data_IF_695233849613
#
_entry.id   IF_695233849613
#
_cell.length_a   1.000
_cell.length_b   1.000
_cell.length_c   1.000
_cell.angle_alpha   90.00
_cell.angle_beta   90.00
_cell.angle_gamma   90.00
#
_symmetry.space_group_name_H-M   'P 1'
#
loop_
_entity.id
_entity.type
_entity.pdbx_description
1 polymer ?
#
# COMPACT_ATOMS: atom_id res chain seq x y z
N UNK A 1 104.11 -2.21 -42.10
CA UNK A 1 104.96 -2.93 -41.24
C UNK A 1 104.52 -2.08 -40.27
N UNK A 2 104.17 -3.00 -38.85
CA UNK A 2 104.43 -3.19 -37.70
C UNK A 2 103.35 -1.92 -36.56
N UNK A 3 102.87 -2.72 -35.68
CA UNK A 3 102.51 -2.30 -33.93
C UNK A 3 101.64 -1.61 -33.43
N UNK A 4 100.51 -1.33 -33.23
CA UNK A 4 99.88 -1.88 -31.84
C UNK A 4 101.09 -1.46 -30.72
N UNK A 5 100.26 -0.46 -29.61
CA UNK A 5 99.17 -0.70 -28.84
C UNK A 5 98.11 -0.14 -27.82
N UNK A 6 97.26 -0.60 -27.65
CA UNK A 6 96.50 -1.01 -26.37
C UNK A 6 95.78 0.49 -25.40
N UNK A 7 94.67 0.82 -24.87
CA UNK A 7 93.97 0.56 -23.60
C UNK A 7 92.90 0.27 -23.69
N UNK A 8 92.23 -0.41 -22.17
CA UNK A 8 91.20 -1.12 -21.33
C UNK A 8 90.13 0.07 -21.46
N UNK A 9 89.43 -0.92 -20.62
CA UNK A 9 87.74 -0.14 -20.16
C UNK A 9 86.93 0.61 -20.54
N UNK A 10 85.48 0.02 -19.89
CA UNK A 10 85.08 -0.76 -18.79
C UNK A 10 83.42 -0.89 -19.06
N UNK A 11 83.36 -1.76 -18.22
CA UNK A 11 81.51 -2.45 -18.52
C UNK A 11 80.51 -1.41 -17.67
N UNK A 12 79.66 -1.58 -17.88
CA UNK A 12 78.21 -1.05 -17.08
C UNK A 12 77.41 -1.19 -17.72
N UNK A 13 76.83 -2.59 -16.76
CA UNK A 13 75.32 -2.95 -17.21
C UNK A 13 73.81 -1.89 -17.46
N UNK A 14 73.21 -2.26 -18.30
CA UNK A 14 71.25 -1.71 -18.48
C UNK A 14 70.94 -2.20 -17.17
N UNK A 15 70.23 -1.69 -16.58
CA UNK A 15 68.84 -1.46 -15.37
C UNK A 15 67.99 -1.54 -16.61
N UNK A 16 67.14 -2.93 -16.26
CA UNK A 16 65.57 -2.83 -16.50
C UNK A 16 64.92 -2.73 -15.52
N UNK A 17 63.83 -0.94 -15.64
CA UNK A 17 63.18 -0.48 -14.77
C UNK A 17 61.62 -1.37 -14.57
N UNK A 18 61.71 -2.20 -13.76
CA UNK A 18 60.11 -3.24 -13.52
C UNK A 18 59.30 -2.02 -13.22
N UNK A 19 58.32 -2.12 -14.04
CA UNK A 19 57.26 -1.39 -13.75
C UNK A 19 56.79 -2.71 -12.49
N UNK A 20 55.83 -2.17 -11.44
CA UNK A 20 54.94 -2.68 -11.17
C UNK A 20 53.76 -2.29 -11.34
N UNK A 21 52.86 -3.39 -11.38
CA UNK A 21 51.88 -3.35 -11.87
C UNK A 21 51.06 -3.04 -9.83
N UNK A 22 50.39 -1.54 -10.05
CA UNK A 22 49.32 -1.61 -8.45
C UNK A 22 47.99 -2.13 -9.00
N UNK A 23 47.54 -3.38 -8.18
CA UNK A 23 46.27 -4.04 -7.92
C UNK A 23 45.24 -3.11 -7.15
N UNK A 24 44.26 -2.48 -8.30
CA UNK A 24 43.50 -1.09 -7.29
C UNK A 24 42.35 -2.31 -6.57
N UNK A 25 42.17 -2.85 -5.10
CA UNK A 25 40.95 -3.40 -4.46
C UNK A 25 40.19 -2.70 -4.81
N UNK A 26 39.00 -2.75 -5.76
CA UNK A 26 37.67 -1.67 -5.97
C UNK A 26 37.19 -2.70 -4.67
N UNK A 27 36.87 -2.37 -3.36
CA UNK A 27 35.95 -2.69 -2.26
C UNK A 27 34.39 -2.31 -2.86
N UNK A 28 34.18 -3.49 -3.20
CA UNK A 28 32.51 -3.27 -3.54
C UNK A 28 31.72 -3.58 -2.36
N UNK A 29 31.30 -1.79 -2.09
CA UNK A 29 30.37 -1.43 -1.25
C UNK A 29 29.09 -2.00 -1.58
N UNK A 30 28.79 -3.67 -1.18
CA UNK A 30 27.77 -3.90 -0.92
C UNK A 30 26.70 -2.96 -0.52
N UNK A 31 25.93 -2.38 -1.01
CA UNK A 31 24.76 -1.85 -0.71
C UNK A 31 24.00 -2.46 0.28
N UNK A 32 23.93 -2.34 1.87
CA UNK A 32 23.56 -2.82 2.89
C UNK A 32 21.36 -2.29 2.52
N UNK A 33 20.97 -3.38 1.52
CA UNK A 33 19.49 -2.89 1.05
C UNK A 33 19.26 -2.83 2.87
N UNK A 34 18.61 -1.75 3.29
CA UNK A 34 17.59 -1.66 4.66
C UNK A 34 17.29 -2.27 4.27
N UNK A 35 16.79 -3.55 5.64
CA UNK A 35 15.94 -4.54 5.56
C UNK A 35 14.27 -4.02 5.48
N UNK A 36 13.55 -4.68 5.14
CA UNK A 36 12.40 -3.78 4.72
C UNK A 36 11.24 -3.96 5.29
N UNK A 37 11.74 -2.87 6.72
CA UNK A 37 11.19 -2.96 7.95
C UNK A 37 9.19 -3.23 7.64
N UNK A 38 8.80 -4.50 8.63
CA UNK A 38 7.73 -4.70 8.28
C UNK A 38 6.71 -3.57 8.62
N UNK A 39 5.66 -3.89 8.09
CA UNK A 39 4.50 -2.33 7.46
C UNK A 39 3.41 -3.17 8.01
N UNK A 40 2.14 -2.35 7.96
CA UNK A 40 0.50 -2.81 7.91
C UNK A 40 0.20 -2.61 6.98
N UNK A 41 -0.94 -3.31 6.47
CA UNK A 41 -1.22 -2.97 4.91
C UNK A 41 -1.92 -1.42 4.96
N UNK A 42 -1.72 -0.97 3.74
CA UNK A 42 -2.01 0.65 3.56
C UNK A 42 -3.14 0.83 3.54
N UNK A 43 -4.53 -0.60 3.63
CA UNK A 43 -5.83 -0.28 3.97
C UNK A 43 -5.86 0.23 5.73
N UNK A 44 -4.86 -0.07 6.40
CA UNK A 44 -5.46 1.10 8.32
C UNK A 44 -4.43 1.48 8.05
N UNK A 45 -4.97 2.78 8.40
CA UNK A 45 -4.69 4.36 8.67
C UNK A 45 -5.85 5.24 9.53
N UNK A 46 -5.13 6.28 10.56
CA UNK A 46 -6.04 6.84 11.52
C UNK A 46 -7.05 7.28 11.43
N UNK A 47 -7.88 7.60 11.91
CA UNK A 47 -9.39 7.48 11.44
C UNK A 47 -10.35 6.39 11.32
N UNK A 48 -9.75 5.13 10.86
CA UNK A 48 -10.39 3.92 10.52
C UNK A 48 -11.84 3.09 11.38
N UNK A 49 -12.70 2.52 10.50
CA UNK A 49 -13.78 1.67 11.59
C UNK A 49 -13.64 0.36 10.84
N UNK A 50 -13.19 -0.40 12.03
CA UNK A 50 -12.97 -1.94 11.75
C UNK A 50 -14.14 -2.44 11.96
N UNK A 51 -14.90 -3.82 11.27
CA UNK A 51 -15.84 -4.32 11.49
C UNK A 51 -16.27 -4.73 12.72
N UNK A 52 -17.52 -4.64 13.69
CA UNK A 52 -17.84 -5.37 14.96
C UNK A 52 -18.24 -6.10 14.69
N UNK A 53 -18.20 -7.13 15.82
CA UNK A 53 -19.22 -8.40 16.04
C UNK A 53 -18.01 -9.18 15.47
N UNK A 54 -17.57 -9.36 14.93
CA UNK A 54 -16.57 -9.57 14.09
C UNK A 54 -14.97 -10.10 14.33
N UNK A 55 -14.31 -11.06 14.25
CA UNK A 55 -12.73 -11.30 14.30
C UNK A 55 -11.85 -10.24 13.63
N UNK A 56 -11.18 -9.40 14.40
CA UNK A 56 -10.22 -8.51 13.81
C UNK A 56 -9.33 -9.06 13.18
N UNK A 57 -9.33 -8.78 11.81
CA UNK A 57 -7.90 -9.31 10.88
C UNK A 57 -6.60 -7.97 11.20
N UNK A 58 -5.57 -8.31 11.36
CA UNK A 58 -4.78 -7.46 11.21
C UNK A 58 -3.38 -7.98 10.14
N UNK A 59 -3.31 -7.51 9.38
CA UNK A 59 -2.12 -8.32 8.76
C UNK A 59 -1.06 -6.71 7.83
N UNK A 60 0.03 -7.38 6.85
CA UNK A 60 0.65 -6.74 6.04
C UNK A 60 1.72 -7.76 5.68
N UNK A 61 2.70 -6.32 5.18
CA UNK A 61 3.89 -7.35 4.95
C UNK A 61 5.35 -6.94 5.47
N UNK A 62 6.03 -7.97 4.92
CA UNK A 62 7.68 -7.53 5.72
C UNK A 62 8.54 -8.08 5.52
N UNK A 63 9.73 -8.78 5.91
CA UNK A 63 10.69 -9.37 5.77
C UNK A 63 10.55 -10.71 5.75
N UNK A 64 10.63 -11.96 5.36
CA UNK A 64 10.64 -13.30 5.64
C UNK A 64 11.68 -14.03 7.20
N UNK A 65 10.51 -14.56 7.73
CA UNK A 65 11.18 -15.46 9.09
C UNK A 65 11.05 -14.65 10.30
N UNK A 66 10.96 -12.68 9.79
CA UNK A 66 10.88 -11.88 10.87
C UNK A 66 9.59 -11.92 11.81
N UNK A 67 9.66 -11.90 13.36
CA UNK A 67 9.06 -11.83 14.09
C UNK A 67 8.37 -10.73 14.77
N UNK A 68 7.16 -10.68 14.72
CA UNK A 68 6.61 -9.41 14.73
C UNK A 68 6.05 -9.72 15.87
N UNK A 69 5.18 -8.32 17.11
CA UNK A 69 4.16 -8.66 17.87
C UNK A 69 3.22 -7.07 17.56
N UNK A 70 1.90 -7.69 17.48
CA UNK A 70 0.67 -6.74 16.82
C UNK A 70 -0.28 -6.39 18.40
N UNK A 71 -0.12 -5.48 18.33
CA UNK A 71 -1.57 -4.96 19.22
C UNK A 71 -2.29 -4.51 19.00
N UNK A 72 -3.93 -4.90 19.39
CA UNK A 72 -5.00 -4.01 19.68
C UNK A 72 -5.20 -3.79 21.14
N UNK A 73 -5.44 -2.51 21.15
CA UNK A 73 -5.38 -1.78 22.77
C UNK A 73 -4.38 -2.67 23.76
N UNK A 74 -4.72 -3.36 24.66
CA UNK A 74 -4.20 -4.15 25.70
C UNK A 74 -3.72 -5.64 24.80
N UNK A 75 -4.62 -5.99 23.79
CA UNK A 75 -4.27 -6.92 23.28
C UNK A 75 -3.15 -7.75 22.90
N UNK A 76 -2.26 -8.52 22.52
CA UNK A 76 -1.14 -8.73 21.83
C UNK A 76 -0.76 -10.18 21.19
N UNK A 77 -0.65 -9.87 19.93
CA UNK A 77 -0.34 -11.65 19.24
C UNK A 77 0.92 -11.38 19.11
N UNK A 78 1.74 -12.46 18.63
CA UNK A 78 2.88 -12.57 17.68
C UNK A 78 2.41 -13.44 16.85
N UNK A 79 3.72 -12.99 15.41
CA UNK A 79 3.57 -13.59 14.33
C UNK A 79 4.88 -13.95 13.47
N UNK A 80 5.24 -14.82 12.95
CA UNK A 80 6.47 -15.29 12.01
C UNK A 80 6.15 -14.79 10.72
N UNK A 81 6.51 -13.48 9.84
CA UNK A 81 6.37 -13.19 8.67
C UNK A 81 6.61 -14.53 7.55
N UNK A 82 5.90 -14.75 6.60
CA UNK A 82 5.97 -15.89 5.74
C UNK A 82 7.25 -15.60 4.77
N UNK A 83 7.36 -16.67 3.86
CA UNK A 83 8.21 -16.59 3.31
C UNK A 83 7.33 -15.91 1.98
N UNK A 84 6.60 -15.32 1.82
CA UNK A 84 5.82 -14.88 0.58
C UNK A 84 6.14 -13.31 0.87
N UNK A 85 6.56 -12.93 2.43
CA UNK A 85 6.43 -11.42 3.09
C UNK A 85 5.60 -11.42 3.38
N UNK A 86 4.16 -11.88 3.45
CA UNK A 86 3.10 -11.49 4.35
C UNK A 86 3.04 -12.30 5.31
N UNK A 87 1.92 -11.39 6.63
CA UNK A 87 1.74 -11.93 8.21
C UNK A 87 0.29 -11.37 8.05
N UNK A 88 -0.61 -12.34 9.22
CA UNK A 88 -1.46 -11.97 9.63
C UNK A 88 -1.95 -12.29 11.31
N UNK A 89 -2.31 -11.71 12.00
CA UNK A 89 -2.87 -12.01 13.33
C UNK A 89 -4.76 -11.39 13.27
N UNK A 90 -5.03 -12.62 14.34
CA UNK A 90 -6.65 -12.22 14.57
C UNK A 90 -6.78 -12.25 16.20
N UNK A 91 -7.47 -11.25 16.25
CA UNK A 91 -8.24 -10.78 17.47
C UNK A 91 -9.56 -11.12 17.88
N UNK A 92 -9.98 -11.40 18.96
CA UNK A 92 -11.45 -11.03 19.22
C UNK A 92 -12.06 -10.32 18.48
N UNK A 93 -13.40 -10.49 18.55
CA UNK A 93 -14.47 -9.19 17.78
C UNK A 93 -14.79 -8.26 18.52
N UNK A 94 -14.52 -7.37 18.44
CA UNK A 94 -15.20 -5.87 19.20
C UNK A 94 -16.66 -5.58 19.22
N UNK A 95 -17.33 -5.14 20.25
CA UNK A 95 -18.68 -4.56 19.73
C UNK A 95 -18.75 -3.27 19.62
N UNK A 96 -19.69 -2.85 18.75
CA UNK A 96 -20.05 -1.38 18.71
C UNK A 96 -19.26 -0.10 19.25
N UNK A 97 -19.04 0.98 18.87
CA UNK A 97 -18.14 1.73 19.36
C UNK A 97 -17.18 1.43 19.89
N UNK A 98 -16.50 2.28 20.85
CA UNK A 98 -15.47 2.84 21.53
C UNK A 98 -14.28 3.27 20.57
N UNK A 99 -12.96 3.51 21.06
CA UNK A 99 -11.89 4.32 20.43
C UNK A 99 -10.88 2.82 20.35
N UNK A 100 -9.96 2.62 19.78
CA UNK A 100 -9.37 1.62 19.75
C UNK A 100 -8.24 2.21 18.61
N UNK A 101 -6.82 1.42 19.21
CA UNK A 101 -5.24 1.33 18.90
C UNK A 101 -5.06 -0.07 18.27
N UNK A 102 -4.05 0.83 17.04
CA UNK A 102 -3.58 -0.83 16.43
C UNK A 102 -2.03 -0.26 16.40
N UNK A 103 -0.80 -1.30 16.86
CA UNK A 103 0.34 -0.88 16.74
C UNK A 103 1.26 -1.76 16.17
N UNK A 104 2.12 -2.07 15.21
CA UNK A 104 3.13 -3.18 14.94
C UNK A 104 4.79 -3.15 15.52
N UNK A 105 5.18 -3.86 15.89
CA UNK A 105 6.37 -3.87 17.03
C UNK A 105 7.21 -5.05 16.31
N UNK A 106 8.77 -5.00 16.08
CA UNK A 106 9.52 -5.62 16.07
C UNK A 106 10.94 -5.68 17.26
N UNK A 107 11.48 -6.64 17.80
CA UNK A 107 12.29 -7.14 18.73
C UNK A 107 11.89 -5.35 19.61
N UNK A 108 10.56 -5.58 20.25
CA UNK A 108 10.01 -4.59 21.21
C UNK A 108 10.23 -3.03 20.63
N UNK A 109 10.49 -2.84 19.39
CA UNK A 109 10.66 -1.22 19.22
C UNK A 109 9.28 -1.00 18.06
N UNK A 110 8.19 -0.29 18.54
CA UNK A 110 7.51 -0.14 17.32
C UNK A 110 7.23 1.02 16.26
N UNK A 111 7.42 0.26 15.31
CA UNK A 111 7.59 0.15 13.67
C UNK A 111 6.26 1.42 13.19
N UNK A 112 5.23 1.03 13.55
CA UNK A 112 3.47 1.21 12.90
C UNK A 112 2.62 1.26 13.82
N UNK A 113 1.67 2.35 13.47
CA UNK A 113 0.59 2.90 14.65
C UNK A 113 -0.43 3.63 13.86
N UNK A 114 -1.83 2.54 14.07
CA UNK A 114 -2.96 3.47 13.52
C UNK A 114 -3.89 3.98 14.61
N UNK A 115 -4.45 4.92 14.87
CA UNK A 115 -5.04 5.42 15.96
C UNK A 115 -6.17 5.96 15.69
N UNK A 116 -6.83 5.91 16.36
CA UNK A 116 -8.47 6.87 16.26
C UNK A 116 -9.41 5.68 15.47
N UNK A 117 -9.57 4.30 15.78
CA UNK A 117 -10.30 3.46 15.17
C UNK A 117 -11.76 3.13 15.90
N UNK A 118 -12.64 3.23 14.94
CA UNK A 118 -13.57 3.19 15.54
C UNK A 118 -14.25 1.36 15.65
N UNK A 119 -14.60 0.75 16.60
CA UNK A 119 -15.18 -0.51 15.94
C UNK A 119 -16.57 -0.26 15.57
N UNK A 120 -17.77 -0.55 14.16
CA UNK A 120 -18.55 -0.32 13.42
C UNK A 120 -18.92 -1.27 12.49
N UNK A 121 -20.01 -0.51 11.46
CA UNK A 121 -20.05 -1.09 9.99
C UNK A 121 -19.45 -0.44 8.87
N UNK A 122 -18.59 -1.86 8.37
CA UNK A 122 -18.14 -0.93 7.25
C UNK A 122 -18.69 -1.06 6.18
N UNK A 123 -18.88 0.14 4.89
CA UNK A 123 -19.48 -0.46 3.67
C UNK A 123 -18.58 -0.10 2.42
N UNK A 124 -18.39 -0.95 1.39
CA UNK A 124 -18.15 -1.17 0.24
C UNK A 124 -18.66 -0.43 -0.79
N UNK A 125 -18.65 1.13 -1.30
CA UNK A 125 -19.65 1.71 -2.44
C UNK A 125 -18.91 1.97 -3.29
N UNK A 126 -19.56 0.61 -3.88
CA UNK A 126 -18.55 0.39 -5.72
C UNK A 126 -19.06 0.84 -6.81
N UNK A 127 -18.82 0.58 -7.99
CA UNK A 127 -19.73 0.80 -9.08
C UNK A 127 -19.21 1.74 -10.12
N UNK A 128 -20.33 2.33 -10.55
CA UNK A 128 -19.91 3.78 -12.04
C UNK A 128 -20.09 5.19 -11.54
N UNK A 129 -20.81 5.78 -12.43
CA UNK A 129 -21.08 7.53 -12.03
C UNK A 129 -21.95 7.84 -11.11
N UNK A 130 -23.37 6.97 -11.03
CA UNK A 130 -24.25 7.48 -10.13
C UNK A 130 -23.52 7.24 -8.39
N UNK A 131 -22.68 6.10 -8.13
CA UNK A 131 -21.75 6.20 -7.39
C UNK A 131 -20.99 6.79 -6.96
N UNK A 132 -20.27 7.21 -7.67
CA UNK A 132 -19.30 8.24 -7.69
C UNK A 132 -19.69 9.71 -7.47
N UNK A 133 -21.16 9.83 -7.65
CA UNK A 133 -21.90 11.39 -7.74
C UNK A 133 -21.19 11.90 -6.80
N UNK A 134 -20.48 12.78 -6.55
CA UNK A 134 -20.13 13.73 -5.50
C UNK A 134 -21.10 14.67 -4.72
N UNK A 135 -21.03 14.96 -2.91
CA UNK A 135 -22.20 16.11 -2.38
C UNK A 135 -21.78 17.23 -2.69
N UNK A 136 -20.65 17.74 -3.43
CA UNK A 136 -20.70 19.08 -3.94
C UNK A 136 -21.60 19.34 -5.08
N UNK A 137 -22.29 18.39 -5.84
CA UNK A 137 -22.96 18.15 -7.00
C UNK A 137 -24.64 18.37 -6.77
N UNK A 138 -24.75 17.56 -5.79
CA UNK A 138 -26.21 17.55 -5.37
C UNK A 138 -26.58 19.27 -5.13
N UNK A 139 -27.90 19.45 -5.06
CA UNK A 139 -28.69 20.66 -4.98
C UNK A 139 -28.60 20.59 -3.58
N UNK A 140 -28.46 21.85 -2.96
CA UNK A 140 -28.72 22.02 -1.76
C UNK A 140 -26.87 22.46 -0.79
N UNK A 141 -26.06 21.85 -2.09
CA UNK A 141 -24.56 21.08 -1.55
C UNK A 141 -24.07 21.96 0.04
N UNK A 142 -24.05 23.20 -0.37
CA UNK A 142 -23.69 23.96 0.85
C UNK A 142 -24.30 23.50 1.87
N UNK A 143 -25.75 23.43 2.38
CA UNK A 143 -26.15 23.00 3.14
C UNK A 143 -26.19 21.96 4.04
N UNK A 144 -26.30 21.27 2.97
CA UNK A 144 -25.28 19.34 3.25
C UNK A 144 -24.02 19.42 3.38
N UNK A 145 -23.27 20.13 3.12
CA UNK A 145 -21.40 20.08 3.58
C UNK A 145 -21.77 20.63 4.99
N UNK A 146 -21.88 21.79 4.94
CA UNK A 146 -22.10 22.43 6.38
C UNK A 146 -22.43 21.65 7.74
N UNK A 147 -23.39 20.38 7.17
CA UNK A 147 -24.45 19.41 7.79
C UNK A 147 -22.91 18.04 7.98
N UNK A 148 -22.74 18.41 7.01
CA UNK A 148 -21.22 17.06 6.53
C UNK A 148 -20.40 16.79 8.12
N UNK A 149 -20.54 17.39 9.07
CA UNK A 149 -19.53 17.37 10.32
C UNK A 149 -19.85 15.99 11.47
N UNK A 150 -19.65 14.78 11.11
CA UNK A 150 -19.99 13.41 11.70
C UNK A 150 -18.69 12.79 12.45
N UNK A 151 -18.94 12.61 13.81
CA UNK A 151 -18.05 12.21 14.92
C UNK A 151 -17.70 10.27 14.97
N UNK A 152 -18.91 9.73 14.22
CA UNK A 152 -19.25 8.39 14.06
C UNK A 152 -19.18 8.11 12.79
N UNK A 153 -19.02 9.14 11.70
CA UNK A 153 -18.79 8.77 10.15
C UNK A 153 -16.99 8.69 9.89
N UNK A 154 -16.27 7.68 9.05
CA UNK A 154 -15.52 7.92 8.76
C UNK A 154 -14.89 7.54 6.97
N UNK A 155 -14.63 7.78 6.38
CA UNK A 155 -14.59 8.19 5.14
C UNK A 155 -13.32 7.84 4.60
N UNK A 156 -13.08 6.90 3.18
CA UNK A 156 -12.27 6.50 2.77
C UNK A 156 -12.76 6.12 1.16
N UNK A 157 -11.78 7.57 0.74
CA UNK A 157 -11.59 7.52 -0.28
C UNK A 157 -10.80 6.68 -1.76
N UNK A 158 -10.88 5.74 -2.10
CA UNK A 158 -9.49 5.14 -3.04
C UNK A 158 -10.07 6.02 -4.88
N UNK A 159 -8.36 6.58 -4.43
CA UNK A 159 -8.27 7.11 -5.78
C UNK A 159 -8.74 6.02 -7.28
N UNK A 160 -8.66 6.69 -8.44
CA UNK A 160 -8.90 5.90 -9.86
C UNK A 160 -7.80 5.34 -9.85
N UNK A 161 -7.07 4.50 -9.84
CA UNK A 161 -5.92 4.47 -10.75
C UNK A 161 -6.09 2.84 -11.76
N UNK A 162 -5.94 2.76 -13.30
CA UNK A 162 -5.96 1.63 -13.44
C UNK A 162 -4.88 1.07 -13.55
N UNK A 163 -4.97 -0.34 -13.63
CA UNK A 163 -4.15 -1.35 -13.34
C UNK A 163 -4.51 -2.77 -13.98
N UNK A 164 -3.64 -3.63 -14.82
CA UNK A 164 -3.82 -4.71 -15.24
C UNK A 164 -3.48 -5.70 -14.52
N UNK A 165 -3.24 -5.82 -13.22
CA UNK A 165 -2.59 -6.46 -12.79
C UNK A 165 -2.88 -6.02 -10.99
N UNK A 166 -3.46 -6.83 -9.75
CA UNK A 166 -3.97 -6.76 -8.83
C UNK A 166 -3.02 -6.20 -8.09
N UNK A 167 -3.10 -4.67 -7.45
CA UNK A 167 -2.34 -4.09 -6.94
C UNK A 167 -1.91 -4.33 -5.89
N UNK A 168 -0.69 -4.74 -4.80
CA UNK A 168 -0.14 -4.43 -3.53
C UNK A 168 -0.45 -3.70 -2.44
N UNK A 169 -0.45 -2.58 -3.23
CA UNK A 169 -1.12 -1.21 -2.55
C UNK A 169 -1.66 -0.19 -3.45
N UNK A 170 -2.93 0.30 -2.40
CA UNK A 170 -3.58 1.63 -3.10
C UNK A 170 -3.22 2.89 -3.54
N UNK A 171 -3.62 3.39 -4.33
CA UNK A 171 -3.18 4.89 -5.06
C UNK A 171 -3.32 5.68 -4.12
N UNK A 172 -2.08 6.66 -4.02
CA UNK A 172 -1.89 7.59 -3.40
C UNK A 172 -2.46 9.19 -4.44
N UNK A 173 -2.88 9.93 -3.42
CA UNK A 173 -3.03 9.58 -1.88
C UNK A 173 -4.50 9.15 -1.51
N UNK A 174 -4.24 8.35 -0.74
CA UNK A 174 -5.71 7.57 0.00
C UNK A 174 -5.27 7.72 1.57
N UNK A 175 -6.22 8.29 2.23
CA UNK A 175 -6.31 8.30 3.64
C UNK A 175 -7.84 7.94 4.18
N UNK A 176 -8.42 7.49 5.28
CA UNK A 176 -9.11 7.56 6.18
C UNK A 176 -8.96 9.12 6.67
N UNK A 177 -10.29 9.57 6.64
CA UNK A 177 -10.55 10.77 7.33
C UNK A 177 -11.77 10.49 8.33
N UNK A 178 -12.26 11.51 9.38
CA UNK A 178 -13.65 11.43 9.99
C UNK A 178 -14.24 12.20 9.08
N UNK A 179 -15.53 12.31 8.96
CA UNK A 179 -16.24 12.91 8.07
C UNK A 179 -16.42 14.89 8.09
N UNK A 180 -15.86 15.58 7.59
CA UNK A 180 -15.99 17.07 7.69
C UNK A 180 -16.52 17.58 6.39
N UNK A 181 -16.65 18.58 6.10
CA UNK A 181 -17.55 19.16 5.29
C UNK A 181 -15.97 18.91 3.94
N UNK A 182 -15.06 19.37 4.67
CA UNK A 182 -13.67 19.25 3.35
C UNK A 182 -13.59 17.60 2.97
N UNK A 183 -13.54 16.72 3.52
CA UNK A 183 -13.50 15.21 3.09
C UNK A 183 -14.78 14.83 2.71
N UNK A 184 -16.00 15.42 3.42
CA UNK A 184 -17.23 14.44 2.02
C UNK A 184 -17.58 15.61 1.40
N UNK A 185 -16.99 16.87 0.37
CA UNK A 185 -16.82 17.57 -0.40
C UNK A 185 -16.91 16.64 -1.88
N UNK A 186 -16.10 15.92 -1.89
CA UNK A 186 -15.91 14.83 -2.94
C UNK A 186 -16.23 13.60 -2.80
N UNK A 187 -16.90 13.19 -1.57
CA UNK A 187 -17.23 12.28 -1.39
C UNK A 187 -19.22 11.40 -2.08
N UNK A 188 -18.96 10.08 -2.29
CA UNK A 188 -20.54 10.03 -2.90
C UNK A 188 -21.53 10.23 -2.35
N UNK A 189 -22.75 10.79 -2.85
CA UNK A 189 -23.37 11.20 -2.02
C UNK A 189 -24.80 10.39 -1.66
N UNK A 190 -24.50 8.78 -2.73
CA UNK A 190 -25.29 7.90 -2.25
C UNK A 190 -24.54 7.58 -0.99
N UNK A 191 -23.29 6.92 -1.12
CA UNK A 191 -22.57 6.27 0.02
C UNK A 191 -22.85 6.90 1.37
N UNK A 192 -22.35 8.57 1.41
CA UNK A 192 -22.44 9.20 2.50
C UNK A 192 -24.10 8.97 3.13
N UNK A 193 -25.05 9.58 2.26
CA UNK A 193 -26.16 9.82 3.26
C UNK A 193 -26.78 8.54 3.22
N UNK A 194 -26.35 7.17 2.78
CA UNK A 194 -27.23 5.74 3.02
C UNK A 194 -26.25 5.65 4.48
N UNK A 195 -24.96 5.94 4.70
CA UNK A 195 -24.26 5.36 5.87
C UNK A 195 -24.21 6.55 6.74
N UNK A 196 -25.01 7.60 6.97
CA UNK A 196 -25.32 8.34 7.58
C UNK A 196 -25.98 8.16 8.22
N UNK A 197 -28.14 7.60 7.84
CA UNK A 197 -28.92 7.33 7.98
C UNK A 197 -28.97 6.10 8.35
N UNK A 198 -27.75 4.93 8.13
CA UNK A 198 -27.39 3.88 9.17
C UNK A 198 -26.81 4.44 10.36
N UNK A 199 -25.56 5.25 10.33
CA UNK A 199 -24.98 5.76 11.46
C UNK A 199 -26.21 6.33 12.68
N UNK A 200 -27.35 6.96 12.28
CA UNK A 200 -28.30 7.81 12.74
C UNK A 200 -29.09 6.49 13.48
N UNK A 201 -29.76 5.85 12.52
CA UNK A 201 -30.65 4.53 13.00
C UNK A 201 -30.39 3.80 14.05
N UNK A 202 -29.13 3.36 14.07
CA UNK A 202 -28.50 2.13 14.79
C UNK A 202 -27.68 2.30 15.84
N UNK A 203 -27.27 4.01 15.93
CA UNK A 203 -26.32 4.93 16.69
C UNK A 203 -25.27 3.39 17.00
N UNK A 204 -24.33 3.74 16.05
CA UNK A 204 -23.09 2.90 15.36
C UNK A 204 -22.35 3.63 14.91
N UNK A 205 -20.88 3.47 14.75
CA UNK A 205 -19.99 3.81 14.05
C UNK A 205 -20.18 3.66 12.07
N UNK A 206 -19.83 4.10 11.61
CA UNK A 206 -20.04 3.65 9.97
C UNK A 206 -18.74 4.33 9.15
N UNK A 207 -17.91 3.33 8.73
CA UNK A 207 -16.68 3.37 7.84
C UNK A 207 -17.42 3.16 6.51
N UNK A 208 -17.01 4.44 5.48
CA UNK A 208 -17.42 4.34 4.30
C UNK A 208 -16.45 4.43 3.54
N UNK A 209 -16.28 3.20 2.54
CA UNK A 209 -15.20 3.06 1.48
C UNK A 209 -15.79 3.55 0.09
N UNK A 210 -15.00 4.63 -0.56
CA UNK A 210 -15.48 4.59 -2.32
C UNK A 210 -14.65 4.18 -2.81
N UNK A 211 -14.86 3.29 -3.74
CA UNK A 211 -14.27 2.88 -4.89
C UNK A 211 -14.87 2.50 -5.97
N UNK A 212 -15.13 3.99 -6.76
CA UNK A 212 -16.30 4.03 -8.35
C UNK A 212 -15.70 4.75 -9.48
N UNK A 213 -15.81 4.50 -9.99
CA UNK A 213 -15.58 4.50 -11.52
C UNK A 213 -16.41 4.52 -12.74
N UNK A 214 -16.86 6.07 -12.60
CA UNK A 214 -17.65 6.61 -13.71
C UNK A 214 -17.27 6.60 -15.90
N UNK A 215 -18.10 5.60 -15.99
CA UNK A 215 -17.61 5.57 -17.46
C UNK A 215 -17.37 4.30 -17.47
N UNK A 216 -16.97 3.37 -16.73
CA UNK A 216 -16.58 1.68 -16.62
C UNK A 216 -17.70 1.10 -17.08
N UNK A 217 -17.07 -0.13 -17.66
CA UNK A 217 -18.26 -1.25 -17.93
C UNK A 217 -17.81 -2.40 -17.01
N UNK A 218 -18.75 -3.11 -17.33
CA UNK A 218 -18.84 -4.28 -16.26
C UNK A 218 -17.77 -5.22 -16.53
N UNK A 219 -17.01 -5.26 -18.15
CA UNK A 219 -15.91 -6.09 -18.36
C UNK A 219 -14.86 -5.72 -17.56
N UNK A 220 -15.02 -4.67 -16.91
CA UNK A 220 -13.45 -3.65 -16.54
C UNK A 220 -13.60 -4.18 -14.67
N UNK A 221 -14.70 -4.87 -14.35
CA UNK A 221 -14.72 -5.53 -13.09
C UNK A 221 -14.73 -6.86 -12.48
N UNK A 222 -14.71 -7.69 -13.93
CA UNK A 222 -14.87 -9.12 -14.25
C UNK A 222 -12.92 -9.55 -14.65
N UNK A 223 -12.88 -10.72 -13.35
CA UNK A 223 -11.71 -10.94 -13.30
C UNK A 223 -11.56 -11.61 -15.10
N UNK A 224 -10.02 -11.49 -15.82
CA UNK A 224 -9.79 -11.45 -17.02
C UNK A 224 -9.96 -12.99 -17.64
N UNK A 225 -9.48 -13.61 -16.61
CA UNK A 225 -9.73 -15.42 -16.94
C UNK A 225 -11.17 -15.97 -17.43
N UNK A 226 -12.24 -15.30 -16.28
CA UNK A 226 -13.70 -15.31 -16.46
C UNK A 226 -14.24 -14.76 -17.89
N UNK A 227 -13.58 -13.55 -18.09
CA UNK A 227 -13.90 -12.32 -18.95
C UNK A 227 -13.54 -13.14 -20.33
N UNK A 228 -12.15 -13.67 -20.62
CA UNK A 228 -11.79 -14.75 -21.92
C UNK A 228 -12.27 -15.90 -21.81
N UNK A 229 -13.11 -16.51 -20.60
CA UNK A 229 -13.78 -17.62 -21.41
C UNK A 229 -15.25 -17.18 -22.13
N UNK A 230 -15.47 -15.95 -22.86
CA UNK A 230 -16.66 -15.45 -23.58
C UNK A 230 -15.70 -15.33 -24.72
N UNK A 231 -15.96 -16.28 -26.08
CA UNK A 231 -15.04 -15.96 -27.56
C UNK A 231 -14.78 -14.53 -27.73
N UNK A 232 -15.93 -13.91 -27.81
CA UNK A 232 -16.29 -12.37 -28.31
C UNK A 232 -15.02 -11.44 -27.29
N UNK A 233 -14.52 -11.89 -25.89
CA UNK A 233 -13.75 -10.99 -25.36
C UNK A 233 -12.46 -11.70 -25.39
N UNK A 234 -11.98 -12.64 -25.36
CA UNK A 234 -10.65 -13.57 -26.14
C UNK A 234 -9.55 -12.62 -26.50
N UNK A 235 -9.90 -11.95 -27.69
CA UNK A 235 -9.02 -11.10 -28.05
C UNK A 235 -8.54 -9.77 -27.45
N UNK A 236 -9.58 -9.28 -27.12
CA UNK A 236 -9.05 -8.15 -26.04
C UNK A 236 -8.53 -8.35 -24.96
N UNK A 237 -8.82 -9.47 -23.98
CA UNK A 237 -8.19 -10.13 -22.87
C UNK A 237 -6.56 -10.34 -23.22
N UNK A 238 -6.41 -11.27 -24.59
CA UNK A 238 -5.04 -11.24 -25.24
C UNK A 238 -3.63 -9.87 -25.53
N UNK A 239 -4.87 -9.02 -26.25
CA UNK A 239 -4.21 -7.76 -26.32
C UNK A 239 -3.90 -7.03 -24.89
N UNK A 240 -4.54 -7.19 -24.05
CA UNK A 240 -4.34 -6.44 -22.63
C UNK A 240 -3.30 -7.20 -21.72
N UNK A 241 -2.84 -8.65 -21.99
CA UNK A 241 -1.94 -9.18 -21.39
C UNK A 241 -0.29 -9.20 -22.41
N UNK A 242 -0.84 -9.13 -23.48
CA UNK A 242 0.46 -8.42 -24.34
C UNK A 242 1.16 -7.12 -23.82
N UNK A 243 -0.58 -6.07 -23.51
CA UNK A 243 0.23 -5.18 -22.73
C UNK A 243 1.01 -4.70 -21.60
N UNK A 244 1.05 -5.86 -20.65
CA UNK A 244 1.53 -5.83 -19.36
C UNK A 244 2.95 -6.40 -19.60
N UNK A 245 2.95 -6.94 -20.38
CA UNK A 245 5.16 -7.49 -21.18
C UNK A 245 5.72 -6.22 -21.81
N UNK A 246 4.59 -6.05 -23.08
CA UNK A 246 5.23 -4.99 -24.00
C UNK A 246 4.68 -3.72 -24.30
N UNK A 247 4.40 -2.54 -23.19
CA UNK A 247 3.85 -1.60 -23.34
C UNK A 247 4.65 -1.03 -24.68
N UNK A 248 3.87 -0.53 -26.28
CA UNK A 248 4.09 -0.02 -26.95
C UNK A 248 3.61 1.73 -26.93
#
# INVERSE_FOLDING_TARGET
MGNVPSNKEGGGGFVIQKLGLSALAIAMLAGCAEPNSAELADVFGDHMVIQRDQPVRVFGTGEPGTELSVKLDAAVRTVTVAESGAWQVEFAALPAGGIHEISLHEGGRKLDHVGDVLSGDVFLCSGQSNMKYPLRNMPYAPQILEEASEENIRLLNIYQKAALEPQSKLPEPTAWSKATPEAAEWFSAMCYFTGRDIAETYDVPVGLIQSAWGGSRIESWIDAEVAGAAAEHAEQVELLRTHVDDPV
#
